data_IF_549101974343
#
_entry.id   IF_549101974343
#
_cell.length_a   1.000
_cell.length_b   1.000
_cell.length_c   1.000
_cell.angle_alpha   90.00
_cell.angle_beta   90.00
_cell.angle_gamma   90.00
#
_symmetry.space_group_name_H-M   'P 1'
#
loop_
_entity.id
_entity.type
_entity.pdbx_description
1 polymer ?
#
# COMPACT_ATOMS: atom_id res chain seq x y z
N UNK A 1 -34.19 36.36 14.09
CA UNK A 1 -32.77 36.28 14.43
C UNK A 1 -32.12 35.53 13.09
N UNK A 2 -31.09 36.86 12.81
CA UNK A 2 -30.16 36.28 11.81
C UNK A 2 -29.24 35.50 12.37
N UNK A 3 -28.90 34.72 11.55
CA UNK A 3 -27.35 34.14 12.13
C UNK A 3 -26.92 33.47 10.56
N UNK A 4 -26.33 34.39 9.47
CA UNK A 4 -25.58 33.92 8.81
C UNK A 4 -24.20 33.36 9.13
N UNK A 5 -23.77 31.84 8.53
CA UNK A 5 -22.07 31.60 8.81
C UNK A 5 -21.81 31.59 7.49
N UNK A 6 -21.23 32.03 6.96
CA UNK A 6 -20.59 31.92 5.68
C UNK A 6 -18.83 31.80 6.23
N UNK A 7 -18.51 30.15 5.89
CA UNK A 7 -17.16 29.93 5.78
C UNK A 7 -16.99 28.91 4.43
N UNK A 8 -16.50 29.58 3.32
CA UNK A 8 -15.85 29.56 2.34
C UNK A 8 -15.02 27.70 2.23
N UNK A 9 -15.39 27.43 0.91
CA UNK A 9 -14.35 26.53 0.10
C UNK A 9 -13.62 25.81 0.67
N UNK A 10 -13.18 24.78 0.19
CA UNK A 10 -12.04 24.25 0.45
C UNK A 10 -11.91 23.22 -1.36
N UNK A 11 -11.54 23.77 -1.86
CA UNK A 11 -10.97 22.72 -3.54
C UNK A 11 -10.33 21.64 -2.92
N UNK A 12 -10.52 20.22 -3.01
CA UNK A 12 -9.41 19.56 -2.61
C UNK A 12 -9.16 19.10 -3.86
N UNK A 13 -8.46 19.70 -4.55
CA UNK A 13 -7.45 19.57 -5.78
C UNK A 13 -7.32 17.90 -6.16
N UNK A 14 -7.79 17.44 -7.70
CA UNK A 14 -7.15 16.33 -8.60
C UNK A 14 -5.81 16.51 -8.85
N UNK A 15 -5.23 16.12 -7.89
CA UNK A 15 -3.57 15.90 -8.53
C UNK A 15 -2.37 15.39 -7.31
N UNK A 16 -1.68 14.10 -7.55
CA UNK A 16 -1.23 13.36 -8.48
C UNK A 16 -1.07 11.88 -8.45
N UNK A 17 -1.63 11.65 -9.60
CA UNK A 17 -0.56 10.68 -9.71
C UNK A 17 0.58 10.38 -10.20
N UNK A 18 1.13 9.99 -9.91
CA UNK A 18 2.83 9.94 -10.20
C UNK A 18 3.02 9.21 -11.62
N UNK A 19 2.75 10.09 -12.40
CA UNK A 19 3.17 9.90 -14.24
C UNK A 19 4.56 8.60 -14.11
N UNK A 20 4.92 8.24 -14.69
CA UNK A 20 5.54 7.11 -15.38
C UNK A 20 7.31 8.37 -15.57
N UNK A 21 8.27 7.74 -15.04
CA UNK A 21 9.36 7.60 -14.89
C UNK A 21 10.29 6.60 -16.01
N UNK A 22 10.23 6.39 -17.46
CA UNK A 22 10.95 5.59 -17.93
C UNK A 22 12.50 5.87 -17.61
N UNK A 23 12.75 5.51 -16.45
CA UNK A 23 14.69 4.62 -16.60
C UNK A 23 15.01 3.52 -16.65
N UNK A 24 15.85 3.11 -17.36
CA UNK A 24 16.38 1.90 -17.68
C UNK A 24 17.09 1.92 -16.50
N UNK A 25 16.81 0.92 -14.90
CA UNK A 25 17.98 0.55 -14.32
C UNK A 25 17.10 -0.46 -13.25
N UNK A 26 16.81 -1.17 -13.30
CA UNK A 26 16.79 -2.39 -12.35
C UNK A 26 14.85 -2.38 -11.50
N UNK A 27 14.15 -3.33 -12.17
CA UNK A 27 12.68 -3.72 -11.49
C UNK A 27 12.42 -2.86 -10.04
N UNK A 28 12.03 -1.78 -9.88
CA UNK A 28 11.90 -1.46 -8.58
C UNK A 28 11.28 -2.70 -7.52
N UNK A 29 11.54 -2.74 -6.25
CA UNK A 29 11.24 -4.17 -5.59
C UNK A 29 9.52 -4.12 -5.25
N UNK A 30 9.02 -2.67 -5.15
CA UNK A 30 7.70 -2.39 -5.30
C UNK A 30 6.58 -3.13 -6.39
N UNK A 31 7.10 -3.67 -7.73
CA UNK A 31 6.56 -4.00 -8.43
C UNK A 31 5.98 -5.29 -8.81
N UNK A 32 7.05 -6.27 -8.19
CA UNK A 32 7.31 -7.62 -8.15
C UNK A 32 6.46 -8.34 -7.79
N UNK A 33 6.06 -7.74 -6.57
CA UNK A 33 5.29 -9.18 -5.54
C UNK A 33 4.05 -8.06 -5.19
N UNK A 34 3.01 -7.72 -5.84
CA UNK A 34 2.05 -6.77 -5.95
C UNK A 34 1.14 -7.50 -5.43
N UNK A 35 0.42 -8.69 -5.86
CA UNK A 35 -0.49 -9.12 -5.72
C UNK A 35 0.11 -9.77 -3.98
N UNK A 36 1.06 -10.65 -3.52
CA UNK A 36 1.63 -10.92 -2.44
C UNK A 36 1.29 -10.06 -0.89
N UNK A 37 1.94 -8.55 -1.64
CA UNK A 37 1.97 -7.54 -0.63
C UNK A 37 0.80 -6.84 -0.45
N UNK A 38 -0.23 -7.04 -1.29
CA UNK A 38 -1.70 -6.62 -1.34
C UNK A 38 -2.28 -7.33 -0.07
N UNK A 39 -2.29 -8.82 -0.78
CA UNK A 39 -2.91 -9.74 0.48
C UNK A 39 -2.34 -9.55 1.72
N UNK A 40 -1.40 -9.63 1.94
CA UNK A 40 -0.59 -9.01 3.55
C UNK A 40 -1.00 -8.03 3.77
N UNK A 41 -0.69 -6.72 3.25
CA UNK A 41 -2.14 -5.55 3.86
C UNK A 41 -3.16 -5.72 3.87
N UNK A 42 -3.66 -6.32 3.40
CA UNK A 42 -5.23 -6.30 3.26
C UNK A 42 -5.87 -7.52 4.66
N UNK A 43 -4.91 -8.19 4.85
CA UNK A 43 -5.01 -9.69 5.82
C UNK A 43 -4.69 -8.75 7.06
N UNK A 44 -3.53 -7.83 7.36
CA UNK A 44 -3.27 -6.84 8.39
C UNK A 44 -3.99 -5.77 8.97
N UNK A 45 -4.46 -5.29 7.82
CA UNK A 45 -5.67 -4.26 7.73
C UNK A 45 -7.20 -4.22 8.47
N UNK A 46 -7.45 -5.86 7.84
CA UNK A 46 -8.98 -6.22 8.40
C UNK A 46 -8.88 -7.24 9.46
N UNK A 47 -7.21 -7.95 9.62
CA UNK A 47 -7.47 -8.68 10.71
C UNK A 47 -7.94 -8.24 12.14
N UNK A 48 -9.03 -8.77 12.66
CA UNK A 48 -9.59 -8.77 14.48
C UNK A 48 -8.63 -8.91 15.62
N UNK A 49 -7.76 -9.93 14.95
CA UNK A 49 -6.79 -10.74 15.97
C UNK A 49 -5.83 -9.17 16.20
N UNK A 50 -5.73 -9.51 18.17
CA UNK A 50 -4.60 -8.88 18.81
C UNK A 50 -3.33 -8.60 18.09
N UNK A 51 -3.01 -9.77 17.48
CA UNK A 51 -1.96 -10.37 16.59
C UNK A 51 -1.85 -10.63 15.37
N UNK A 52 -2.58 -9.68 14.42
CA UNK A 52 -2.44 -9.76 13.09
C UNK A 52 -1.45 -10.21 12.46
N UNK A 53 0.04 -10.20 13.09
CA UNK A 53 1.32 -10.61 12.43
C UNK A 53 1.06 -12.25 12.53
N UNK A 54 0.83 -12.52 12.83
CA UNK A 54 0.80 -14.14 13.49
C UNK A 54 -0.39 -15.07 13.05
N UNK A 55 -1.57 -14.17 12.66
CA UNK A 55 -2.80 -14.73 11.32
C UNK A 55 -1.99 -14.34 10.14
N UNK A 56 -1.60 -13.23 9.64
CA UNK A 56 -1.39 -13.38 8.30
C UNK A 56 0.30 -13.64 8.06
N UNK A 57 0.80 -14.69 8.96
CA UNK A 57 1.96 -15.21 8.72
C UNK A 57 2.27 -15.80 7.67
N UNK A 58 1.31 -16.54 6.66
CA UNK A 58 1.34 -17.35 5.56
C UNK A 58 1.34 -16.16 4.70
N UNK A 59 0.41 -15.16 4.48
CA UNK A 59 0.74 -13.87 3.41
C UNK A 59 2.25 -13.34 3.49
N UNK A 60 2.72 -12.83 4.75
CA UNK A 60 4.07 -12.44 4.97
C UNK A 60 5.13 -13.25 4.41
N UNK A 61 4.91 -14.60 4.64
CA UNK A 61 6.15 -15.56 3.88
C UNK A 61 6.03 -15.70 2.35
N UNK A 62 4.45 -16.04 2.26
CA UNK A 62 4.35 -15.29 0.36
C UNK A 62 5.19 -14.70 0.32
N UNK A 63 4.88 -13.10 0.61
CA UNK A 63 5.54 -12.02 0.47
C UNK A 63 7.03 -12.15 -0.23
N UNK A 64 7.86 -12.53 1.04
CA UNK A 64 9.09 -12.97 1.41
C UNK A 64 9.49 -13.81 0.35
N UNK A 65 9.00 -15.00 0.27
CA UNK A 65 9.38 -16.22 -0.91
C UNK A 65 9.31 -15.12 -1.81
N UNK A 66 8.26 -14.70 -2.61
CA UNK A 66 8.29 -14.18 -3.91
C UNK A 66 9.33 -13.11 -3.97
N UNK A 67 9.67 -12.15 -3.36
CA UNK A 67 10.83 -11.27 -3.17
C UNK A 67 12.00 -11.83 -3.14
N UNK A 68 12.10 -12.72 -2.36
CA UNK A 68 13.33 -13.98 -2.07
C UNK A 68 13.74 -14.52 -4.08
N UNK A 69 13.11 -14.69 -4.67
CA UNK A 69 13.14 -15.48 -5.82
C UNK A 69 13.41 -14.50 -6.80
N UNK A 70 13.55 -13.03 -6.52
CA UNK A 70 13.87 -12.20 -7.36
C UNK A 70 15.45 -11.64 -6.70
N UNK A 71 15.81 -12.18 -5.79
CA UNK A 71 16.89 -11.77 -4.98
C UNK A 71 17.11 -10.66 -3.45
N UNK A 72 15.69 -10.12 -3.63
CA UNK A 72 15.59 -8.94 -2.27
C UNK A 72 15.62 -10.04 -0.56
N UNK A 73 15.75 -9.29 -0.52
CA UNK A 73 15.65 -9.87 1.31
C UNK A 73 15.10 -8.69 1.89
N UNK A 74 13.56 -9.11 2.66
CA UNK A 74 13.02 -8.15 3.55
C UNK A 74 13.14 -8.94 4.50
#
# INVERSE_FOLDING_TARGET
>A
MVSAMEVTKSAATPEQAPAQTAQSEKPKPCCVCKPEKTARDDCMLFSKSDNPEQECKSTIEQYKTCMAGFGFKV
#
